data_IF_685161307609
#
_entry.id   IF_685161307609
#
_cell.length_a   1.000
_cell.length_b   1.000
_cell.length_c   1.000
_cell.angle_alpha   90.00
_cell.angle_beta   90.00
_cell.angle_gamma   90.00
#
_symmetry.space_group_name_H-M   'P 1'
#
loop_
_entity.id
_entity.type
_entity.pdbx_description
1 polymer ?
#
# COMPACT_ATOMS: atom_id res chain seq x y z
N UNK A 1 -14.34 8.64 -6.02
CA UNK A 1 -14.21 7.25 -5.62
C UNK A 1 -14.71 6.14 -6.67
N UNK A 2 -16.27 5.80 -6.05
CA UNK A 2 -16.63 5.09 -7.34
C UNK A 2 -16.75 4.67 -8.58
N UNK A 3 -17.21 5.77 -8.88
CA UNK A 3 -17.56 6.39 -10.53
C UNK A 3 -15.82 6.22 -11.55
N UNK A 4 -14.84 6.78 -10.54
CA UNK A 4 -13.71 6.46 -11.25
C UNK A 4 -12.96 5.08 -11.43
N UNK A 5 -13.45 4.32 -10.12
CA UNK A 5 -13.33 2.62 -10.19
C UNK A 5 -13.96 1.76 -11.03
N UNK A 6 -15.49 2.56 -11.61
CA UNK A 6 -16.24 1.50 -12.00
C UNK A 6 -16.60 0.61 -11.39
N UNK A 7 -17.17 1.01 -9.95
CA UNK A 7 -18.24 0.18 -8.87
C UNK A 7 -19.42 1.54 -8.68
N UNK A 8 -20.23 -0.36 -7.87
CA UNK A 8 -21.76 0.82 -7.24
C UNK A 8 -21.82 0.70 -6.16
N UNK A 9 -20.99 -0.13 -5.65
CA UNK A 9 -21.06 -0.84 -4.03
C UNK A 9 -19.38 -0.06 -3.40
N UNK A 10 -19.16 0.19 -2.58
CA UNK A 10 -18.05 0.27 -1.86
C UNK A 10 -17.50 -1.37 -1.46
N UNK A 11 -17.83 -2.35 -1.51
CA UNK A 11 -17.49 -3.63 -1.28
C UNK A 11 -16.73 -4.22 -2.39
N UNK A 12 -16.82 -3.49 -3.63
CA UNK A 12 -16.02 -3.85 -4.51
C UNK A 12 -14.97 -3.13 -5.08
N UNK A 13 -14.79 -2.04 -3.79
CA UNK A 13 -13.45 -1.55 -4.18
C UNK A 13 -12.16 -1.95 -4.19
N UNK A 14 -12.11 -3.05 -3.71
CA UNK A 14 -10.79 -3.92 -3.69
C UNK A 14 -10.98 -4.44 -4.91
N UNK A 15 -11.72 -5.09 -5.61
CA UNK A 15 -11.72 -5.71 -7.28
C UNK A 15 -11.51 -4.21 -8.15
N UNK A 16 -12.46 -3.03 -7.64
CA UNK A 16 -12.28 -2.17 -8.82
C UNK A 16 -10.83 -1.52 -8.74
N UNK A 17 -9.98 -1.62 -7.43
CA UNK A 17 -8.46 -1.36 -7.97
C UNK A 17 -7.59 -2.24 -8.56
N UNK A 18 -8.02 -3.33 -7.91
CA UNK A 18 -7.20 -4.75 -8.10
C UNK A 18 -7.33 -4.15 -10.37
N UNK A 19 -8.57 -4.63 -10.42
CA UNK A 19 -8.79 -4.20 -12.13
C UNK A 19 -7.90 -3.40 -12.55
N UNK A 20 -7.65 -2.18 -12.19
CA UNK A 20 -7.25 -1.05 -12.26
C UNK A 20 -5.50 -1.40 -12.72
N UNK A 21 -5.12 -1.66 -11.47
CA UNK A 21 -3.84 -1.95 -10.97
C UNK A 21 -2.99 -2.82 -12.29
N UNK A 22 -3.85 -3.86 -12.82
CA UNK A 22 -3.55 -4.74 -13.89
C UNK A 22 -3.81 -4.35 -15.36
N UNK A 23 -4.34 -3.31 -15.82
CA UNK A 23 -4.80 -2.12 -16.59
C UNK A 23 -3.82 -1.38 -17.39
N UNK A 24 -3.61 -1.02 -18.59
CA UNK A 24 -3.14 -0.01 -19.07
C UNK A 24 -3.55 1.55 -18.98
N UNK A 25 -4.47 0.99 -17.80
CA UNK A 25 -5.22 2.66 -17.40
C UNK A 25 -4.41 3.02 -15.92
N UNK A 26 -3.98 1.67 -15.72
CA UNK A 26 -3.22 2.22 -14.23
C UNK A 26 -2.85 3.92 -14.16
N UNK A 27 -1.88 4.18 -15.33
CA UNK A 27 -1.02 5.77 -14.82
C UNK A 27 -1.91 6.27 -14.94
N UNK A 28 -3.14 6.77 -15.89
CA UNK A 28 -3.87 7.83 -15.56
C UNK A 28 -4.78 8.01 -14.78
N UNK A 29 -4.97 6.61 -13.70
CA UNK A 29 -6.15 6.04 -12.77
C UNK A 29 -5.32 7.31 -11.48
N UNK A 30 -3.83 6.44 -11.42
CA UNK A 30 -2.80 7.62 -10.68
C UNK A 30 -2.92 9.11 -10.55
N UNK A 31 -2.24 9.87 -11.96
CA UNK A 31 -2.70 11.07 -11.71
C UNK A 31 -3.60 11.67 -11.60
N UNK A 32 -4.77 11.37 -11.58
CA UNK A 32 -6.33 11.66 -11.74
C UNK A 32 -6.40 11.54 -10.33
N UNK A 33 -5.84 10.91 -9.06
CA UNK A 33 -6.06 10.56 -8.00
C UNK A 33 -5.08 11.46 -7.43
N UNK A 34 -3.75 11.86 -8.01
CA UNK A 34 -2.55 12.94 -7.08
C UNK A 34 -3.54 14.22 -7.41
N UNK A 35 -4.00 14.55 -8.43
CA UNK A 35 -4.70 15.90 -8.65
C UNK A 35 -5.49 15.95 -8.19
N UNK A 36 -6.62 14.88 -7.63
CA UNK A 36 -7.69 14.98 -6.41
C UNK A 36 -7.69 15.39 -4.97
N UNK A 37 -5.86 14.74 -4.55
CA UNK A 37 -5.32 14.79 -3.25
C UNK A 37 -4.51 15.70 -3.03
N UNK A 38 -4.00 16.52 -4.14
CA UNK A 38 -3.58 17.29 -4.44
C UNK A 38 -1.73 16.91 -3.73
N UNK A 39 -1.28 16.12 -4.59
CA UNK A 39 -0.46 15.64 -4.47
C UNK A 39 0.12 14.81 -3.22
N UNK A 40 -0.66 14.80 -1.81
CA UNK A 40 -0.17 14.60 -0.91
C UNK A 40 -0.53 12.87 -0.69
N UNK A 41 0.76 12.12 -0.63
CA UNK A 41 1.09 10.74 -0.47
C UNK A 41 1.25 10.79 0.98
N UNK A 42 0.90 11.16 1.93
CA UNK A 42 1.49 11.12 3.26
C UNK A 42 0.62 10.19 3.63
N UNK A 43 -0.33 9.84 3.52
CA UNK A 43 -1.44 8.93 4.58
C UNK A 43 -2.38 8.00 3.36
N UNK A 44 -3.03 6.91 3.39
CA UNK A 44 -3.58 6.09 2.88
C UNK A 44 -5.20 6.67 2.41
N UNK A 45 -5.03 7.01 1.00
CA UNK A 45 -6.35 7.78 0.88
C UNK A 45 -7.62 6.84 0.97
N UNK A 46 -7.28 5.21 0.83
CA UNK A 46 -8.81 4.46 1.14
C UNK A 46 -8.81 4.01 2.61
N UNK A 47 -8.45 4.78 3.59
CA UNK A 47 -8.49 4.09 4.73
C UNK A 47 -10.01 4.43 5.18
N UNK A 48 -10.53 5.45 5.18
CA UNK A 48 -11.80 5.89 5.93
C UNK A 48 -12.73 5.02 5.14
N UNK A 49 -12.45 4.97 3.75
CA UNK A 49 -13.63 3.96 3.02
C UNK A 49 -13.71 1.96 3.29
N UNK A 50 -12.22 2.23 4.01
CA UNK A 50 -12.09 0.56 4.34
C UNK A 50 -12.33 0.68 5.30
N UNK A 51 -12.50 0.87 6.33
CA UNK A 51 -12.76 0.81 7.76
C UNK A 51 -14.42 1.58 7.85
N UNK A 52 -14.61 2.04 7.04
CA UNK A 52 -16.64 1.86 7.23
C UNK A 52 -16.87 0.60 6.91
N UNK A 53 -16.77 -0.02 5.62
CA UNK A 53 -16.82 -1.21 4.94
C UNK A 53 -16.49 -2.51 6.13
N UNK A 54 -15.14 -2.60 6.59
CA UNK A 54 -14.82 -3.28 7.57
C UNK A 54 -16.39 -3.31 8.54
N UNK A 55 -16.79 -2.19 9.43
CA UNK A 55 -16.88 -1.78 10.75
C UNK A 55 -18.52 -2.75 10.23
N UNK A 56 -19.37 -2.48 8.64
CA UNK A 56 -20.51 -3.46 8.54
C UNK A 56 -20.04 -4.90 8.72
N UNK A 57 -19.25 -5.34 8.70
CA UNK A 57 -18.93 -6.80 7.94
C UNK A 57 -18.38 -7.66 9.12
N UNK A 58 -18.26 -7.09 10.50
CA UNK A 58 -17.91 -8.21 11.59
C UNK A 58 -17.15 -9.10 11.13
N UNK A 59 -15.91 -9.25 10.26
CA UNK A 59 -14.49 -9.50 9.43
C UNK A 59 -13.57 -9.52 10.73
N UNK A 60 -12.74 -10.44 10.67
CA UNK A 60 -11.64 -10.43 11.18
C UNK A 60 -11.15 -9.34 12.04
N UNK A 61 -11.40 -8.69 13.40
CA UNK A 61 -11.31 -7.38 13.94
C UNK A 61 -9.89 -6.91 13.82
N UNK A 62 -9.48 -6.55 12.72
CA UNK A 62 -8.61 -5.81 12.25
C UNK A 62 -8.08 -4.26 12.93
N UNK A 63 -7.54 -4.38 14.11
CA UNK A 63 -7.35 -2.56 14.49
C UNK A 63 -6.68 -1.99 13.45
N UNK A 64 -6.86 -0.94 13.10
CA UNK A 64 -6.19 -0.10 12.40
C UNK A 64 -5.20 0.95 13.28
N UNK A 65 -3.77 1.00 12.43
CA UNK A 65 -2.64 1.68 13.22
C UNK A 65 -2.56 3.20 12.96
N UNK A 66 -3.06 3.67 14.12
CA UNK A 66 -3.18 5.61 13.77
C UNK A 66 -1.66 5.84 13.90
N UNK A 67 -1.95 6.82 12.86
CA UNK A 67 -0.62 7.24 11.90
C UNK A 67 0.16 7.60 12.77
N UNK A 68 -0.01 8.11 14.03
CA UNK A 68 0.59 8.64 14.89
C UNK A 68 1.93 7.41 15.79
N UNK A 69 1.36 6.24 15.61
CA UNK A 69 1.88 5.34 15.83
C UNK A 69 2.59 4.83 14.85
N UNK A 70 2.98 4.85 13.70
CA UNK A 70 3.33 4.86 12.57
C UNK A 70 4.51 5.73 12.46
N UNK A 71 4.33 7.22 12.90
CA UNK A 71 5.44 8.20 12.79
C UNK A 71 6.34 7.49 14.01
N UNK A 72 6.08 7.26 15.21
CA UNK A 72 6.74 6.80 16.43
C UNK A 72 7.33 5.49 16.13
N UNK A 73 6.92 4.75 15.33
CA UNK A 73 7.88 3.51 15.08
C UNK A 73 9.12 3.77 14.12
N UNK A 74 8.64 4.99 13.30
CA UNK A 74 9.28 5.32 11.95
C UNK A 74 10.80 6.13 12.74
N UNK A 75 10.73 6.98 13.87
CA UNK A 75 11.56 7.63 14.23
C UNK A 75 12.33 6.64 14.92
N UNK A 76 11.62 5.22 15.75
CA UNK A 76 12.62 4.45 16.76
C UNK A 76 13.42 3.05 15.09
N UNK A 77 12.92 3.50 14.29
CA UNK A 77 13.85 2.27 13.29
C UNK A 77 14.52 3.50 12.38
N UNK A 78 14.80 4.91 12.41
CA UNK A 78 15.46 5.83 11.89
C UNK A 78 15.27 5.14 10.46
N UNK A 79 16.47 6.11 9.43
CA UNK A 79 16.82 5.90 8.04
C UNK A 79 17.61 5.03 7.72
N UNK A 80 17.96 3.35 8.41
CA UNK A 80 19.15 2.56 8.30
C UNK A 80 18.59 2.10 6.95
N UNK A 81 19.26 1.95 5.66
CA UNK A 81 18.89 1.13 4.45
C UNK A 81 18.84 -0.47 4.67
N UNK A 82 18.15 -0.70 3.98
CA UNK A 82 17.92 -2.09 4.05
C UNK A 82 16.55 -2.57 4.49
N UNK A 83 15.88 -3.53 3.77
CA UNK A 83 14.55 -4.41 3.57
C UNK A 83 14.00 -3.97 4.83
N UNK A 84 12.83 -3.80 4.62
CA UNK A 84 11.85 -2.84 5.88
C UNK A 84 10.90 -4.84 5.58
N UNK A 85 10.81 -4.89 6.73
CA UNK A 85 10.13 -6.37 7.48
C UNK A 85 8.62 -6.40 7.65
N UNK A 86 7.51 -6.18 7.09
CA UNK A 86 6.12 -6.25 7.66
C UNK A 86 5.54 -7.43 7.47
N UNK A 87 5.25 -8.23 8.65
CA UNK A 87 4.31 -9.80 8.23
C UNK A 87 2.68 -9.64 8.31
N UNK A 88 2.53 -8.41 8.53
CA UNK A 88 0.42 -8.18 8.70
C UNK A 88 0.70 -6.97 8.32
N UNK A 89 0.89 -6.69 6.95
CA UNK A 89 0.60 -5.39 6.15
C UNK A 89 -0.57 -4.30 6.08
N UNK A 90 -1.66 -5.36 6.59
CA UNK A 90 -3.21 -4.06 6.08
C UNK A 90 -2.80 -3.87 4.62
N UNK A 91 -3.00 -2.47 4.52
CA UNK A 91 -3.35 -1.83 3.39
C UNK A 91 -1.87 -0.57 3.28
N UNK A 92 -1.01 -1.22 4.30
CA UNK A 92 0.09 -0.68 4.27
C UNK A 92 0.16 0.65 4.67
N UNK A 93 -0.29 1.29 6.20
CA UNK A 93 -0.18 2.16 6.41
C UNK A 93 0.93 2.46 7.52
N UNK A 94 1.77 1.47 7.94
CA UNK A 94 3.34 1.44 8.26
C UNK A 94 4.19 1.66 7.77
N UNK A 95 4.24 0.84 6.40
CA UNK A 95 4.72 1.70 5.51
C UNK A 95 4.91 2.49 4.95
N UNK A 96 4.07 3.46 4.37
CA UNK A 96 3.15 4.85 4.09
C UNK A 96 4.06 5.61 4.99
N UNK A 97 3.83 5.86 6.82
CA UNK A 97 4.51 6.39 7.48
C UNK A 97 5.76 6.49 7.43
N UNK A 98 6.35 5.32 7.16
CA UNK A 98 7.96 4.90 6.98
C UNK A 98 8.38 5.76 6.15
N UNK A 99 7.89 5.12 4.98
CA UNK A 99 8.13 5.93 3.60
C UNK A 99 7.98 7.56 3.68
N UNK A 100 6.95 7.86 3.74
CA UNK A 100 7.15 10.05 4.14
C UNK A 100 8.01 10.06 5.28
N UNK A 101 8.18 9.74 6.33
CA UNK A 101 9.11 9.82 7.50
C UNK A 101 10.57 9.93 6.70
N UNK A 102 11.04 8.68 5.74
CA UNK A 102 12.44 9.22 5.11
C UNK A 102 12.63 9.56 3.95
N UNK A 103 11.38 10.09 3.11
CA UNK A 103 11.23 11.11 2.06
C UNK A 103 11.70 12.02 3.40
N UNK A 104 11.10 12.85 3.84
CA UNK A 104 10.75 13.78 4.69
C UNK A 104 12.34 14.13 4.80
N UNK A 105 12.84 12.95 5.79
CA UNK A 105 14.44 13.17 6.43
C UNK A 105 15.85 12.99 5.43
N UNK A 106 15.50 12.70 4.56
CA UNK A 106 16.33 12.52 3.55
C UNK A 106 16.27 13.08 2.02
N UNK A 107 15.30 14.04 1.75
CA UNK A 107 14.65 14.39 0.71
C UNK A 107 15.61 14.58 -0.17
N UNK A 108 16.17 15.00 -1.09
CA UNK A 108 17.04 14.30 -2.93
C UNK A 108 18.02 13.38 -2.52
N UNK A 109 18.25 12.83 -1.13
CA UNK A 109 19.13 11.82 -1.19
C UNK A 109 18.29 10.13 -1.02
N UNK A 110 17.19 10.52 -0.61
CA UNK A 110 15.70 9.57 -0.92
C UNK A 110 15.81 8.57 -1.67
N UNK A 111 15.55 7.44 -1.80
CA UNK A 111 15.49 5.97 -2.74
C UNK A 111 14.96 5.20 -2.12
N UNK A 112 13.71 4.79 -2.85
CA UNK A 112 13.02 3.67 -2.39
C UNK A 112 13.63 2.10 -2.63
N UNK A 113 14.64 2.42 -3.36
CA UNK A 113 15.36 0.96 -4.04
C UNK A 113 16.30 1.04 -2.75
N UNK A 114 16.99 1.61 -1.91
CA UNK A 114 17.65 1.46 -0.28
C UNK A 114 17.00 1.14 0.74
N UNK A 115 15.81 1.19 0.19
CA UNK A 115 14.92 0.56 1.34
C UNK A 115 13.52 -0.33 0.75
N UNK A 116 13.84 -1.63 0.25
CA UNK A 116 12.86 -2.34 -0.33
C UNK A 116 12.23 -3.04 0.93
N UNK A 117 10.40 -3.08 0.03
CA UNK A 117 10.20 -3.86 1.54
C UNK A 117 9.59 -5.26 1.11
N UNK A 118 9.22 -6.35 2.32
CA UNK A 118 8.64 -7.00 2.59
C UNK A 118 7.68 -7.23 3.27
N UNK A 119 6.26 -7.37 2.69
CA UNK A 119 4.99 -7.36 3.25
C UNK A 119 4.45 -8.90 3.22
N UNK A 120 3.41 -9.10 4.02
CA UNK A 120 2.88 -10.29 4.25
C UNK A 120 1.48 -9.79 4.75
N UNK A 121 0.34 -10.68 3.94
CA UNK A 121 -0.68 -9.65 4.13
C UNK A 121 -2.21 -11.20 3.97
N UNK A 122 -3.48 -11.23 5.02
CA UNK A 122 -3.93 -12.64 4.51
C UNK A 122 -5.29 -12.32 3.90
N UNK A 123 -5.89 -11.50 3.92
CA UNK A 123 -6.87 -10.47 3.48
C UNK A 123 -6.96 -10.62 1.87
N UNK A 124 -7.70 -10.99 1.25
CA UNK A 124 -8.01 -10.54 0.01
C UNK A 124 -8.51 -9.77 -0.45
N UNK A 125 -8.62 -8.87 0.10
CA UNK A 125 -9.61 -7.61 0.38
C UNK A 125 -8.70 -6.50 0.43
N UNK A 126 -7.67 -6.37 1.63
CA UNK A 126 -6.70 -5.61 1.26
C UNK A 126 -5.59 -5.91 0.76
N UNK A 127 -5.21 -6.52 0.01
CA UNK A 127 -4.11 -6.83 -1.15
C UNK A 127 -4.26 -5.82 -2.14
N UNK A 128 -5.35 -6.27 -2.54
CA UNK A 128 -5.22 -4.50 -4.23
C UNK A 128 -4.79 -3.29 -3.61
N UNK A 129 -5.61 -3.03 -2.54
CA UNK A 129 -5.38 -1.52 -1.87
C UNK A 129 -3.71 -1.45 -1.29
N UNK A 130 -3.29 -2.69 -0.84
CA UNK A 130 -1.26 -2.68 -0.65
C UNK A 130 -0.50 -2.23 -1.35
N UNK A 131 -1.18 -3.04 -2.40
CA UNK A 131 -0.41 -3.22 -4.16
C UNK A 131 -0.59 -1.48 -4.71
N UNK A 132 -2.14 -0.85 -4.06
CA UNK A 132 -2.24 0.39 -4.75
C UNK A 132 -1.18 1.33 -4.20
N UNK A 133 -1.29 1.40 -2.96
CA UNK A 133 -0.58 1.88 -1.82
C UNK A 133 1.07 2.26 -2.06
N UNK A 134 1.45 1.17 -2.62
CA UNK A 134 2.97 0.85 -2.29
C UNK A 134 3.59 1.37 -4.20
N UNK A 135 2.69 1.08 -5.09
CA UNK A 135 2.89 1.89 -6.25
C UNK A 135 2.69 3.05 -7.11
N UNK A 136 1.59 3.33 -5.83
CA UNK A 136 1.59 5.02 -6.19
C UNK A 136 2.60 5.43 -5.52
N UNK A 137 3.38 5.16 -4.85
CA UNK A 137 4.94 5.90 -3.84
C UNK A 137 5.87 5.17 -4.48
N UNK A 138 6.04 4.79 -5.77
CA UNK A 138 7.54 3.97 -6.20
C UNK A 138 7.91 3.06 -5.16
N UNK A 139 7.24 2.66 -4.46
CA UNK A 139 7.75 1.85 -3.21
C UNK A 139 8.52 0.24 -4.23
N UNK A 140 9.80 -0.01 -3.86
CA UNK A 140 9.67 -1.27 -4.60
C UNK A 140 9.87 -2.50 -3.36
N UNK A 141 10.01 -3.79 -3.81
CA UNK A 141 9.81 -4.95 -2.95
C UNK A 141 8.94 -5.98 -3.15
N UNK A 142 8.93 -6.80 -1.82
CA UNK A 142 7.97 -7.84 -2.59
C UNK A 142 6.89 -7.44 -1.75
N UNK A 143 5.29 -8.73 -1.83
CA UNK A 143 4.41 -8.74 -1.26
C UNK A 143 3.52 -10.40 -1.26
N UNK A 144 3.67 -10.86 -0.56
CA UNK A 144 3.33 -12.09 0.17
C UNK A 144 1.49 -12.15 0.17
N UNK A 145 0.81 -12.72 -0.65
CA UNK A 145 -0.70 -13.03 -0.10
C UNK A 145 -0.71 -14.51 0.46
N UNK A 146 -0.64 -14.22 1.74
CA UNK A 146 -0.52 -15.58 2.14
C UNK A 146 -0.51 -15.69 3.67
N UNK A 147 -0.42 -16.68 4.53
CA UNK A 147 0.14 -16.62 5.87
C UNK A 147 1.38 -16.77 6.36
N UNK A 148 1.69 -15.82 6.89
CA UNK A 148 3.12 -15.50 7.33
C UNK A 148 3.68 -16.68 8.08
N UNK A 149 2.58 -17.19 9.22
CA UNK A 149 3.23 -17.98 10.01
C UNK A 149 3.28 -19.38 9.95
N UNK A 150 2.23 -20.07 8.51
CA UNK A 150 2.46 -21.24 7.96
C UNK A 150 3.48 -21.24 7.07
N UNK A 151 3.98 -19.68 6.40
CA UNK A 151 4.32 -19.38 5.11
C UNK A 151 3.51 -19.98 3.94
N UNK A 152 2.34 -20.52 3.83
CA UNK A 152 1.60 -20.46 3.19
C UNK A 152 1.02 -19.62 2.58
N UNK A 153 1.64 -19.25 0.74
CA UNK A 153 1.60 -18.07 -0.02
C UNK A 153 0.77 -18.78 -1.27
N UNK A 154 -0.99 -17.99 -1.52
CA UNK A 154 -1.49 -18.09 -2.11
C UNK A 154 -1.46 -17.10 -3.67
N UNK A 155 0.02 -16.16 -3.51
CA UNK A 155 -0.49 -15.44 -4.96
C UNK A 155 1.37 -14.61 -3.95
N UNK A 156 2.52 -14.14 -4.85
CA UNK A 156 3.55 -13.11 -4.74
C UNK A 156 3.51 -11.88 -5.69
N UNK A 157 3.99 -10.76 -4.79
CA UNK A 157 3.88 -9.96 -5.80
C UNK A 157 5.18 -9.06 -6.26
N UNK A 158 5.91 -8.69 -7.76
CA UNK A 158 6.87 -8.21 -7.18
C UNK A 158 6.99 -6.63 -7.48
N UNK A 159 7.45 -5.78 -6.78
CA UNK A 159 7.22 -4.12 -7.66
C UNK A 159 8.76 -3.67 -7.74
N UNK A 160 8.91 -3.27 -8.75
CA UNK A 160 10.17 -2.54 -9.34
C UNK A 160 9.66 -1.23 -9.59
N UNK A 161 10.65 -0.36 -9.78
CA UNK A 161 10.78 0.68 -9.97
C UNK A 161 10.40 0.93 -11.64
N UNK A 162 9.87 2.12 -11.72
CA UNK A 162 9.25 2.63 -13.24
C UNK A 162 8.50 4.22 -13.27
N UNK A 163 9.32 4.66 -13.13
CA UNK A 163 9.29 6.10 -13.36
C UNK A 163 9.29 6.58 -11.72
N UNK A 164 7.83 7.08 -11.62
CA UNK A 164 7.45 7.60 -10.29
C UNK A 164 6.76 6.92 -9.34
N UNK A 165 6.37 5.93 -10.38
CA UNK A 165 5.59 4.71 -9.64
C UNK A 165 6.30 3.35 -9.17
N UNK A 166 5.72 2.36 -9.20
CA UNK A 166 6.14 1.41 -9.17
C UNK A 166 5.20 -0.06 -10.24
N UNK A 167 6.44 -0.10 -10.99
CA UNK A 167 5.56 -1.65 -12.23
C UNK A 167 5.30 -2.57 -10.73
N UNK A 168 4.47 -3.31 -11.14
CA UNK A 168 3.78 -5.05 -10.40
C UNK A 168 3.61 -6.10 -11.05
N UNK A 169 4.57 -7.10 -10.55
CA UNK A 169 4.59 -8.36 -11.56
C UNK A 169 3.82 -9.32 -10.81
N UNK A 170 3.08 -10.42 -11.28
CA UNK A 170 2.29 -11.58 -10.08
C UNK A 170 3.18 -12.54 -11.16
N UNK A 171 3.14 -13.07 -9.66
CA UNK A 171 4.00 -14.63 -9.66
C UNK A 171 3.44 -15.52 -9.67
#
# INVERSE_FOLDING_TARGET
MKKLLNIEDLQDLPSGIEKILFSEKKEEFFFKLLDMHDWDLSYDWFQNMYEEEIAQRKQNKQDFTPNSIGVLLSNLTGIIKGKIYEPTAGNGSLIISNWNYRREKLAEEFNTEDHPVECWELSNRSIPILLFNLSIRGIVGEVYHGDVLTKEIKAKYILSKNNQFSKIEKL
#
